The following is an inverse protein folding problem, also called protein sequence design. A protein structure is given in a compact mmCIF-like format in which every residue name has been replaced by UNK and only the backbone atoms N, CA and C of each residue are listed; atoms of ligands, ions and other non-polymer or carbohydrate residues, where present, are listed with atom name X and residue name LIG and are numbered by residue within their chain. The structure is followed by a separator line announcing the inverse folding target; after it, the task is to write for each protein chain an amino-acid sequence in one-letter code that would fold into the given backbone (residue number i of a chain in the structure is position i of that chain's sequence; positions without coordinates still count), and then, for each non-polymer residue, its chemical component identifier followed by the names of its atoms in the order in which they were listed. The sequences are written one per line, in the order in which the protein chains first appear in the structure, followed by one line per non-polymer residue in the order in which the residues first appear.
data_IF_431214478246
#
_entry.id   IF_431214478246
#
_cell.length_a   1.000
_cell.length_b   1.000
_cell.length_c   1.000
_cell.angle_alpha   90.00
_cell.angle_beta   90.00
_cell.angle_gamma   90.00
#
_symmetry.space_group_name_H-M   'P 1'
#
loop_
_entity.id
_entity.type
_entity.pdbx_description
1 polymer ?
#
# COMPACT_ATOMS: atom_id res chain seq x y z
N UNK A 1 -5.28 -18.98 32.80
CA UNK A 1 -5.71 -18.08 31.70
C UNK A 1 -4.21 -17.79 31.14
N UNK A 2 -3.42 -18.00 30.29
CA UNK A 2 -2.32 -17.43 29.25
C UNK A 2 -2.65 -16.39 28.54
N UNK A 3 -1.28 -15.54 28.85
CA UNK A 3 -1.56 -13.78 28.20
C UNK A 3 -1.23 -13.69 26.82
N UNK A 4 -1.25 -13.25 25.75
CA UNK A 4 -0.86 -13.47 24.91
C UNK A 4 -0.37 -12.01 23.95
N UNK A 5 -0.03 -11.84 23.57
CA UNK A 5 0.51 -10.28 23.28
C UNK A 5 0.92 -10.04 21.55
N UNK A 6 1.05 -9.13 21.01
CA UNK A 6 1.70 -8.46 19.58
C UNK A 6 3.05 -8.71 19.73
N UNK A 7 3.78 -9.22 18.79
CA UNK A 7 5.63 -8.94 18.66
C UNK A 7 5.96 -8.51 17.59
N UNK A 8 4.93 -8.59 16.76
CA UNK A 8 5.05 -7.42 15.36
C UNK A 8 4.13 -7.26 14.18
N UNK A 9 4.05 -6.35 13.68
CA UNK A 9 3.46 -5.75 12.73
C UNK A 9 3.75 -5.54 11.20
N UNK A 10 2.81 -6.00 10.19
CA UNK A 10 3.84 -5.47 8.90
C UNK A 10 2.79 -4.96 8.15
N UNK A 11 2.40 -3.57 7.45
CA UNK A 11 1.48 -3.31 6.46
C UNK A 11 1.82 -2.70 5.02
N UNK A 12 1.23 -3.22 3.88
CA UNK A 12 0.96 -2.63 2.86
C UNK A 12 0.13 -1.87 2.91
N UNK A 13 -0.12 -0.31 2.36
CA UNK A 13 -1.66 0.41 2.59
C UNK A 13 -0.85 1.35 1.22
N UNK A 14 -2.60 1.97 0.83
CA UNK A 14 -2.30 3.41 0.04
C UNK A 14 -1.56 4.32 0.39
N UNK A 15 -1.56 4.13 2.09
CA UNK A 15 -0.42 5.45 2.40
C UNK A 15 0.73 5.46 2.83
N UNK A 16 1.32 4.24 2.60
CA UNK A 16 2.88 3.78 2.10
C UNK A 16 2.78 1.51 2.35
N UNK A 17 4.03 1.48 1.61
CA UNK A 17 4.43 -0.09 2.01
C UNK A 17 5.09 -0.61 3.45
N UNK A 18 5.01 0.24 4.38
CA UNK A 18 5.67 0.04 5.83
C UNK A 18 4.64 0.96 6.75
N UNK A 19 4.74 -0.65 7.92
CA UNK A 19 4.54 0.39 9.72
C UNK A 19 4.54 1.97 9.66
N UNK A 20 5.31 2.49 9.99
CA UNK A 20 5.94 3.82 10.09
C UNK A 20 5.32 5.20 9.59
N UNK A 21 5.62 4.47 8.17
CA UNK A 21 4.90 5.91 7.17
C UNK A 21 3.80 6.04 7.30
N UNK A 22 3.24 4.27 7.08
CA UNK A 22 1.67 4.42 7.09
C UNK A 22 1.06 5.23 8.38
N UNK A 23 1.27 4.83 9.61
CA UNK A 23 0.95 5.41 10.52
C UNK A 23 1.37 7.01 11.05
N UNK A 24 2.01 7.85 10.27
CA UNK A 24 2.64 8.52 10.48
C UNK A 24 1.80 9.56 9.59
N UNK A 25 1.63 8.89 8.52
CA UNK A 25 0.79 9.49 7.20
C UNK A 25 -0.82 9.59 7.53
N UNK A 26 -1.05 8.63 8.27
CA UNK A 26 -2.35 8.60 9.09
C UNK A 26 -3.00 9.41 9.87
N UNK A 27 -1.57 9.99 10.96
CA UNK A 27 -2.13 10.65 12.12
C UNK A 27 -1.33 11.97 11.35
N UNK A 28 -1.30 12.23 10.44
CA UNK A 28 -1.16 13.59 9.47
C UNK A 28 -2.38 13.79 8.81
N UNK A 29 -3.47 13.09 8.84
CA UNK A 29 -4.34 13.46 8.58
C UNK A 29 -3.90 13.04 6.41
N UNK A 30 -3.14 12.47 6.15
CA UNK A 30 -2.70 12.03 4.66
C UNK A 30 -3.87 10.54 4.27
N UNK A 31 -4.31 11.37 3.23
CA UNK A 31 -5.52 10.32 2.52
C UNK A 31 -4.36 9.37 1.30
N UNK A 32 -4.70 8.43 1.15
CA UNK A 32 -4.20 7.68 0.16
C UNK A 32 -4.91 7.20 -1.40
N UNK A 33 -6.15 7.45 -1.16
CA UNK A 33 -7.79 7.62 -2.20
C UNK A 33 -6.78 8.59 -3.35
N UNK A 34 -6.89 7.86 -4.31
CA UNK A 34 -6.56 8.66 -5.72
C UNK A 34 -7.90 8.03 -6.76
N UNK A 35 -7.79 9.29 -7.67
CA UNK A 35 -8.48 8.66 -9.61
C UNK A 35 -7.54 7.64 -9.89
N UNK A 36 -8.61 6.36 -10.31
CA UNK A 36 -7.82 5.34 -10.65
C UNK A 36 -7.52 5.17 -12.22
N UNK A 37 -6.97 5.00 -12.80
CA UNK A 37 -6.21 4.81 -14.54
C UNK A 37 -8.06 4.15 -15.02
N UNK A 38 -8.25 4.85 -15.99
CA UNK A 38 -9.47 4.60 -16.82
C UNK A 38 -9.65 3.25 -17.06
N UNK A 39 -8.12 2.28 -17.66
CA UNK A 39 -8.48 0.74 -17.79
C UNK A 39 -8.56 -0.25 -16.93
N UNK A 40 -8.73 0.69 -15.71
CA UNK A 40 -8.86 -0.21 -14.22
C UNK A 40 -10.26 -0.18 -13.99
N UNK A 41 -11.00 1.20 -14.42
CA UNK A 41 -12.20 1.59 -13.32
C UNK A 41 -13.43 1.30 -14.83
N UNK A 42 -13.48 1.34 -16.34
CA UNK A 42 -13.92 1.00 -17.32
C UNK A 42 -15.16 1.75 -17.60
N UNK A 43 -16.11 1.42 -17.50
CA UNK A 43 -17.80 2.16 -17.55
C UNK A 43 -18.60 2.07 -16.08
N UNK A 44 -17.60 1.97 -15.21
CA UNK A 44 -17.96 1.76 -13.47
C UNK A 44 -18.13 3.15 -13.12
N UNK A 45 -19.62 3.66 -12.50
CA UNK A 45 -19.48 4.91 -11.89
C UNK A 45 -18.38 5.34 -10.65
N UNK A 46 -18.35 4.55 -10.11
CA UNK A 46 -17.07 5.15 -9.23
C UNK A 46 -15.24 4.69 -10.11
N UNK A 47 -15.11 5.96 -9.68
CA UNK A 47 -13.29 6.24 -10.56
C UNK A 47 -12.13 6.34 -9.68
N UNK A 48 -12.41 6.20 -8.41
CA UNK A 48 -11.48 6.52 -7.21
C UNK A 48 -11.15 5.44 -6.40
N UNK A 49 -9.59 5.23 -6.05
CA UNK A 49 -9.69 3.99 -5.09
C UNK A 49 -8.09 3.98 -3.68
N UNK A 50 -7.76 3.05 -2.95
CA UNK A 50 -6.73 3.63 -2.67
C UNK A 50 -6.08 2.25 -3.29
N UNK A 51 -4.57 3.27 -3.80
CA UNK A 51 -3.41 2.42 -4.48
C UNK A 51 -2.07 2.19 -3.65
N UNK A 52 -1.40 1.09 -3.24
CA UNK A 52 -0.28 1.26 -2.67
C UNK A 52 0.61 2.27 -3.70
N UNK A 53 1.45 2.69 -3.15
CA UNK A 53 2.38 3.61 -4.08
C UNK A 53 3.84 2.80 -4.79
N UNK A 54 3.96 2.95 -5.75
CA UNK A 54 5.60 2.46 -5.94
C UNK A 54 6.42 2.90 -5.58
N UNK A 55 7.65 2.82 -5.70
CA UNK A 55 8.75 3.30 -6.11
C UNK A 55 9.07 4.40 -6.71
N UNK A 56 8.42 4.65 -8.07
CA UNK A 56 8.28 5.44 -8.72
C UNK A 56 7.41 6.81 -8.12
N UNK A 57 6.06 6.33 -7.10
CA UNK A 57 5.07 7.06 -6.65
C UNK A 57 6.00 7.87 -5.10
N UNK A 58 6.77 6.81 -4.96
CA UNK A 58 6.93 7.38 -3.68
C UNK A 58 8.37 6.50 -3.36
N UNK A 59 9.68 7.33 -3.59
CA UNK A 59 10.91 6.62 -3.35
C UNK A 59 10.97 6.17 -2.23
N UNK A 60 10.70 6.54 -1.13
CA UNK A 60 11.16 6.59 0.56
C UNK A 60 10.03 4.97 0.89
N UNK A 61 8.66 5.07 0.98
CA UNK A 61 8.02 4.11 1.09
C UNK A 61 7.15 3.38 0.17
N UNK A 62 7.20 3.58 -0.68
CA UNK A 62 6.50 2.82 -2.39
C UNK A 62 7.14 0.98 -1.58
N UNK A 63 6.15 0.28 -2.64
CA UNK A 63 6.45 -0.80 -2.23
C UNK A 63 7.39 -1.17 -3.89
N UNK A 64 8.66 -2.64 -3.41
CA UNK A 64 9.27 -3.04 -4.07
C UNK A 64 9.41 -4.37 -4.03
N UNK A 65 7.93 -5.03 -4.94
CA UNK A 65 8.14 -6.61 -4.92
C UNK A 65 9.10 -7.15 -5.17
N UNK A 66 9.75 -6.57 -5.91
CA UNK A 66 11.45 -7.64 -5.94
C UNK A 66 12.18 -7.93 -4.75
N UNK A 67 12.04 -7.07 -4.03
CA UNK A 67 12.90 -7.15 -2.54
C UNK A 67 12.11 -8.24 -1.72
N UNK A 68 10.90 -8.61 -1.90
CA UNK A 68 9.78 -9.64 -1.66
C UNK A 68 9.81 -10.87 -2.21
N UNK A 69 9.58 -10.70 -4.06
CA UNK A 69 9.65 -12.20 -4.48
C UNK A 69 10.26 -12.07 -5.73
N UNK A 70 10.83 -12.90 -6.00
CA UNK A 70 11.81 -12.89 -7.22
C UNK A 70 11.01 -12.79 -8.75
N UNK A 71 11.24 -11.70 -9.55
CA UNK A 71 10.04 -11.84 -10.39
C UNK A 71 9.65 -12.77 -11.52
N UNK A 72 10.34 -14.15 -11.44
CA UNK A 72 9.54 -14.76 -12.11
C UNK A 72 8.54 -15.97 -11.26
N UNK A 73 8.42 -15.60 -9.74
CA UNK A 73 7.25 -15.56 -9.05
C UNK A 73 6.30 -15.23 -8.55
N UNK A 74 6.68 -13.77 -9.66
CA UNK A 74 5.40 -12.50 -9.77
C UNK A 74 3.99 -12.86 -10.44
N UNK A 75 3.24 -13.60 -10.19
CA UNK A 75 2.37 -13.56 -11.28
C UNK A 75 1.64 -12.24 -11.71
N UNK A 76 1.48 -11.81 -12.96
CA UNK A 76 0.84 -10.08 -13.50
C UNK A 76 -0.65 -10.88 -13.75
#
# INVERSE_FOLDING_TARGET
MRRIVVTGIGAVTPLAANVEATWTRLLSGRSGITRLADEVVGELPAKVGGVVPSLEDDPEAGLDANAFVAPKDQRR
#
